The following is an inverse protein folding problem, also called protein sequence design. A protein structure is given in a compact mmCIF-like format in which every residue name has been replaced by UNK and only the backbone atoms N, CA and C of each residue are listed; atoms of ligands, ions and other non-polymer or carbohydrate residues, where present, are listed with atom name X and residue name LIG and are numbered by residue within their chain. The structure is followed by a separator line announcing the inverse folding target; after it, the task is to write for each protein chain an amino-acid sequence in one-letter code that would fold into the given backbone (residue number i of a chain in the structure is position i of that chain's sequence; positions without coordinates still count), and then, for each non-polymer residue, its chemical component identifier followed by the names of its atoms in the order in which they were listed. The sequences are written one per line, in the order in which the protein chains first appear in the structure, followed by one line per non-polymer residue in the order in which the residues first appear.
data_IF_608014441695
#
_entry.id   IF_608014441695
#
_cell.length_a   1.000
_cell.length_b   1.000
_cell.length_c   1.000
_cell.angle_alpha   90.00
_cell.angle_beta   90.00
_cell.angle_gamma   90.00
#
_symmetry.space_group_name_H-M   'P 1'
#
loop_
_entity.id
_entity.type
_entity.pdbx_description
1 polymer ?
#
# COMPACT_ATOMS: atom_id res chain seq x y z
N UNK A 1 34.38 18.78 40.87
CA UNK A 1 34.36 19.85 39.42
C UNK A 1 34.15 18.65 38.24
N UNK A 2 32.72 19.29 37.86
CA UNK A 2 31.64 18.13 36.85
C UNK A 2 32.55 17.64 35.84
N UNK A 3 32.18 16.67 35.17
CA UNK A 3 32.59 16.24 33.83
C UNK A 3 31.79 16.89 32.82
N UNK A 4 30.82 17.48 33.09
CA UNK A 4 30.30 18.56 32.38
C UNK A 4 31.33 19.43 31.83
N UNK A 5 32.38 20.35 32.43
CA UNK A 5 32.99 21.61 32.44
C UNK A 5 34.58 20.87 31.64
N UNK A 6 34.92 19.42 31.87
CA UNK A 6 35.54 18.76 30.95
C UNK A 6 35.11 18.51 29.62
N UNK A 7 34.39 18.39 29.40
CA UNK A 7 33.49 17.83 28.11
C UNK A 7 33.88 19.55 27.18
N UNK A 8 33.29 20.42 27.93
CA UNK A 8 33.11 21.38 27.27
C UNK A 8 34.72 22.58 27.21
N UNK A 9 35.81 22.13 27.56
CA UNK A 9 37.08 22.61 27.61
C UNK A 9 37.89 21.06 26.87
N UNK A 10 37.08 20.25 26.46
CA UNK A 10 37.49 19.34 25.22
C UNK A 10 37.89 19.85 24.19
N UNK A 11 39.24 19.54 23.74
CA UNK A 11 39.89 20.32 22.21
C UNK A 11 39.23 19.77 20.91
N UNK A 12 38.15 18.85 21.50
CA UNK A 12 37.52 18.31 20.13
C UNK A 12 36.13 18.64 20.25
N UNK A 13 35.51 19.46 21.15
CA UNK A 13 34.27 20.03 20.63
C UNK A 13 34.74 21.88 20.47
N UNK A 14 36.35 22.26 20.77
CA UNK A 14 36.45 23.38 20.39
C UNK A 14 37.14 23.29 19.07
N UNK A 15 37.49 22.25 18.55
CA UNK A 15 37.89 22.04 16.91
C UNK A 15 36.71 22.21 16.12
N UNK A 16 36.17 21.20 16.54
CA UNK A 16 34.53 21.07 16.41
C UNK A 16 33.64 22.56 15.41
N UNK A 17 33.45 23.06 16.25
CA UNK A 17 32.79 24.75 16.69
C UNK A 17 33.64 25.35 15.57
N UNK A 18 34.72 25.32 15.89
CA UNK A 18 35.49 26.18 14.58
C UNK A 18 35.84 25.90 13.41
N UNK A 19 35.22 24.46 12.93
CA UNK A 19 35.28 24.22 11.26
C UNK A 19 33.94 23.86 11.25
N UNK A 20 33.95 25.06 9.98
CA UNK A 20 32.50 25.42 9.15
C UNK A 20 32.34 23.60 8.34
N UNK A 21 33.31 23.32 8.35
CA UNK A 21 33.14 21.92 7.46
C UNK A 21 31.96 20.66 8.20
N UNK A 22 32.79 20.62 9.54
CA UNK A 22 32.12 19.88 10.38
C UNK A 22 30.67 20.19 11.00
N UNK A 23 30.55 21.67 10.92
CA UNK A 23 28.98 21.74 11.27
C UNK A 23 28.36 21.74 10.15
N UNK A 24 28.72 21.74 9.14
CA UNK A 24 27.41 21.30 7.89
C UNK A 24 27.71 20.16 7.86
N UNK A 25 28.43 19.00 8.43
CA UNK A 25 28.48 17.44 7.74
C UNK A 25 27.37 16.94 9.23
N UNK A 26 27.82 17.66 10.16
CA UNK A 26 27.21 17.25 11.32
C UNK A 26 25.26 17.47 11.12
N UNK A 27 25.29 19.09 10.46
CA UNK A 27 23.79 19.37 10.39
C UNK A 27 23.22 18.14 9.59
N UNK A 28 24.07 18.26 8.21
CA UNK A 28 23.50 17.45 7.13
C UNK A 28 22.79 15.60 7.74
N UNK A 29 23.67 15.42 8.84
CA UNK A 29 23.93 13.78 9.61
C UNK A 29 22.30 13.76 10.41
N UNK A 30 22.25 15.46 11.25
CA UNK A 30 20.70 15.60 12.22
C UNK A 30 20.00 15.74 11.39
N UNK A 31 19.84 16.14 10.20
CA UNK A 31 18.53 16.70 8.85
C UNK A 31 18.03 14.90 8.75
N UNK A 32 19.32 14.10 8.48
CA UNK A 32 18.98 12.99 7.73
C UNK A 32 18.13 11.92 9.08
N UNK A 33 18.60 12.10 10.36
CA UNK A 33 18.36 11.80 11.33
C UNK A 33 16.71 11.54 11.65
N UNK A 34 16.24 13.16 11.29
CA UNK A 34 14.92 13.92 11.89
C UNK A 34 14.70 12.90 10.53
N UNK A 35 14.42 12.86 8.90
CA UNK A 35 13.76 12.43 8.36
C UNK A 35 13.65 10.90 8.36
N UNK A 36 14.61 10.14 9.14
CA UNK A 36 14.72 8.77 9.30
C UNK A 36 13.44 8.43 10.01
N UNK A 37 13.23 9.49 11.07
CA UNK A 37 12.37 9.02 12.11
C UNK A 37 10.84 10.52 11.93
N UNK A 38 10.72 10.63 11.17
CA UNK A 38 9.52 11.24 10.47
C UNK A 38 9.03 10.33 9.03
N UNK A 39 9.99 9.23 8.96
CA UNK A 39 9.59 8.58 7.79
C UNK A 39 7.90 8.11 7.67
N UNK A 40 7.55 7.29 8.97
CA UNK A 40 6.12 7.03 9.15
C UNK A 40 4.90 8.32 8.66
N UNK A 41 5.07 9.20 9.40
CA UNK A 41 4.11 10.29 8.66
C UNK A 41 4.73 10.76 7.28
N UNK A 42 5.64 10.46 6.39
CA UNK A 42 5.89 10.90 5.27
C UNK A 42 5.37 10.21 4.27
N UNK A 43 5.83 8.60 4.64
CA UNK A 43 5.71 7.44 3.96
C UNK A 43 4.58 6.53 4.68
N UNK A 44 2.97 6.98 4.48
CA UNK A 44 2.03 6.26 5.60
C UNK A 44 2.26 4.38 5.06
N UNK A 45 2.13 4.45 3.66
CA UNK A 45 2.52 2.84 3.64
C UNK A 45 3.68 2.49 3.89
N UNK A 46 3.33 1.32 5.04
CA UNK A 46 5.04 0.10 5.36
C UNK A 46 4.74 -1.16 4.54
N UNK A 47 5.71 -1.13 3.65
CA UNK A 47 5.44 -2.51 2.81
C UNK A 47 6.07 -3.52 3.48
N UNK A 48 5.95 -3.68 4.86
CA UNK A 48 6.32 -4.59 5.87
C UNK A 48 4.71 -4.85 6.38
N UNK A 49 3.87 -4.05 6.27
CA UNK A 49 2.54 -4.57 7.49
C UNK A 49 1.81 -5.39 6.43
N UNK A 50 2.20 -6.60 7.08
CA UNK A 50 1.11 -7.79 6.25
C UNK A 50 0.02 -8.20 6.43
N UNK A 51 -0.90 -6.96 6.71
CA UNK A 51 -2.50 -6.57 6.04
C UNK A 51 -2.63 -5.85 5.11
N UNK A 52 -1.71 -5.27 4.61
CA UNK A 52 -1.59 -4.35 3.21
C UNK A 52 -0.69 -5.06 2.02
N UNK A 53 0.31 -6.19 2.61
CA UNK A 53 1.10 -6.98 1.69
C UNK A 53 0.46 -7.96 0.68
N UNK A 54 0.14 -7.62 -0.49
CA UNK A 54 -0.43 -8.23 -1.27
C UNK A 54 1.43 -9.17 -2.62
N UNK A 55 1.38 -10.38 -2.41
CA UNK A 55 2.26 -11.11 -2.78
C UNK A 55 2.38 -11.35 -4.29
N UNK A 56 1.23 -10.97 -4.80
CA UNK A 56 0.76 -11.10 -6.31
C UNK A 56 0.87 -10.17 -6.84
N UNK A 57 1.18 -8.91 -5.90
CA UNK A 57 1.45 -7.34 -7.07
C UNK A 57 2.81 -6.83 -6.12
N UNK A 58 3.62 -7.49 -6.19
CA UNK A 58 5.13 -6.68 -5.55
C UNK A 58 5.60 -5.29 -6.63
N UNK A 59 5.09 -5.61 -7.54
CA UNK A 59 5.95 -4.51 -8.60
C UNK A 59 5.55 -3.29 -8.49
N UNK A 60 3.65 -3.13 -8.60
CA UNK A 60 2.25 -2.22 -8.86
C UNK A 60 2.30 -1.54 -7.26
N UNK A 61 1.74 -0.07 -7.66
CA UNK A 61 1.71 0.71 -6.37
C UNK A 61 0.48 0.02 -6.09
N UNK A 62 -0.39 -0.41 -5.04
CA UNK A 62 -1.14 -0.71 -4.24
C UNK A 62 -2.68 0.18 -5.53
N UNK A 63 -3.32 -0.91 -6.11
CA UNK A 63 -4.56 -0.49 -7.02
C UNK A 63 -5.52 -0.45 -5.75
N UNK A 64 -6.37 0.04 -5.67
CA UNK A 64 -7.26 0.20 -4.45
C UNK A 64 -8.64 -0.66 -5.32
N UNK A 65 -8.23 -1.84 -6.00
CA UNK A 65 -9.73 -2.42 -6.08
C UNK A 65 -10.50 -2.49 -5.06
N UNK A 66 -11.60 -2.27 -5.02
CA UNK A 66 -12.57 -2.24 -3.96
C UNK A 66 -13.69 -3.34 -4.17
N UNK A 67 -13.20 -4.59 -3.13
CA UNK A 67 -14.21 -5.29 -3.12
C UNK A 67 -13.11 -6.73 -2.39
N UNK A 68 -13.62 -7.30 -1.41
CA UNK A 68 -12.65 -8.08 -0.98
C UNK A 68 -12.76 -9.59 -1.69
N UNK A 69 -12.01 -10.20 -2.04
CA UNK A 69 -11.73 -11.31 -2.65
C UNK A 69 -12.94 -12.68 -1.85
N UNK A 70 -13.73 -13.09 -2.06
CA UNK A 70 -15.06 -13.77 -1.03
C UNK A 70 -13.73 -15.26 -0.90
N UNK A 71 -13.65 -15.83 0.63
CA UNK A 71 -13.44 -16.66 0.72
C UNK A 71 -13.88 -18.01 0.42
N UNK A 72 -13.76 -19.01 -0.12
CA UNK A 72 -14.27 -20.32 -0.65
C UNK A 72 -15.34 -20.79 0.28
N UNK A 73 -15.24 -20.27 1.52
CA UNK A 73 -16.28 -20.58 2.55
C UNK A 73 -17.42 -19.72 3.10
N UNK A 74 -17.56 -18.94 2.70
CA UNK A 74 -18.38 -17.46 2.59
C UNK A 74 -18.40 -16.96 0.89
N UNK A 75 -19.22 -17.79 0.23
CA UNK A 75 -19.40 -17.43 -1.31
C UNK A 75 -20.63 -16.88 -0.84
N UNK A 76 -20.70 -15.07 -1.64
CA UNK A 76 -21.98 -14.61 -1.81
C UNK A 76 -23.02 -14.80 -2.78
N UNK A 77 -24.25 -14.64 -2.13
CA UNK A 77 -25.41 -14.19 -2.95
C UNK A 77 -24.89 -14.02 -4.30
N UNK A 78 -25.74 -15.07 -5.05
CA UNK A 78 -25.31 -14.38 -6.63
C UNK A 78 -24.57 -14.50 -7.51
N UNK A 79 -23.66 -13.75 -8.34
CA UNK A 79 -22.67 -13.83 -9.40
C UNK A 79 -21.55 -13.82 -8.27
N UNK A 80 -20.58 -14.30 -8.00
CA UNK A 80 -19.40 -14.14 -7.15
C UNK A 80 -18.22 -12.95 -7.42
N UNK A 81 -18.89 -12.09 -8.36
CA UNK A 81 -17.93 -11.29 -9.12
C UNK A 81 -19.03 -9.88 -8.81
N UNK A 82 -19.89 -9.88 -7.78
CA UNK A 82 -20.67 -8.53 -8.03
C UNK A 82 -20.38 -7.39 -7.14
N UNK A 83 -19.43 -7.48 -6.35
CA UNK A 83 -18.34 -6.59 -5.38
C UNK A 83 -17.79 -5.82 -6.00
N UNK A 84 -17.01 -6.72 -7.17
CA UNK A 84 -15.35 -5.94 -7.77
C UNK A 84 -16.22 -5.88 -9.34
N UNK A 85 -17.52 -6.25 -10.04
CA UNK A 85 -17.50 -6.41 -10.98
C UNK A 85 -18.14 -4.24 -11.43
N UNK A 86 -17.54 -3.31 -12.52
CA UNK A 86 -18.28 -2.03 -12.12
C UNK A 86 -19.13 -2.06 -13.32
N UNK A 87 -19.68 -3.05 -13.76
CA UNK A 87 -21.15 -3.05 -14.37
C UNK A 87 -22.06 -4.21 -13.62
N UNK A 88 -21.87 -4.16 -12.13
CA UNK A 88 -22.74 -5.00 -11.43
C UNK A 88 -24.34 -4.30 -11.18
N UNK A 89 -25.12 -5.18 -11.33
CA UNK A 89 -26.69 -5.06 -11.22
C UNK A 89 -27.52 -5.53 -10.51
N UNK A 90 -28.76 -5.29 -9.96
CA UNK A 90 -29.50 -5.82 -9.17
C UNK A 90 -29.55 -7.48 -9.33
N UNK A 91 -29.61 -8.09 -10.58
CA UNK A 91 -29.29 -9.43 -10.97
C UNK A 91 -28.31 -10.06 -10.15
N UNK A 92 -27.34 -9.22 -10.43
CA UNK A 92 -25.93 -9.91 -10.18
C UNK A 92 -25.68 -10.40 -8.42
N UNK A 93 -26.71 -9.78 -7.84
CA UNK A 93 -26.75 -10.15 -6.13
C UNK A 93 -27.42 -10.76 -5.65
N UNK A 94 -28.59 -11.79 -6.87
CA UNK A 94 -29.64 -12.17 -6.37
C UNK A 94 -29.14 -14.09 -7.04
N UNK A 95 -29.01 -13.92 -8.34
CA UNK A 95 -28.70 -15.02 -9.45
C UNK A 95 -27.43 -15.40 -9.75
N UNK A 96 -27.24 -16.45 -9.43
CA UNK A 96 -25.86 -16.78 -10.09
C UNK A 96 -26.08 -16.95 -11.72
N UNK A 97 -24.64 -16.29 -12.30
CA UNK A 97 -25.57 -16.26 -13.89
C UNK A 97 -24.99 -17.92 -14.51
N UNK A 98 -25.73 -18.40 -15.75
CA UNK A 98 -25.89 -19.32 -16.35
C UNK A 98 -24.92 -19.34 -16.97
N UNK A 99 -24.11 -20.64 -17.47
CA UNK A 99 -22.97 -20.38 -18.72
C UNK A 99 -24.02 -20.81 -19.73
N UNK A 100 -23.65 -19.89 -20.60
CA UNK A 100 -24.20 -19.41 -21.89
C UNK A 100 -23.48 -19.39 -23.25
N UNK A 101 -23.46 -19.57 -24.39
CA UNK A 101 -22.52 -19.00 -25.98
C UNK A 101 -22.54 -18.01 -26.23
N UNK A 102 -21.14 -17.17 -26.04
CA UNK A 102 -21.42 -16.06 -26.58
C UNK A 102 -20.99 -15.22 -27.98
N UNK A 103 -20.14 -16.32 -28.74
CA UNK A 103 -19.78 -16.44 -29.66
C UNK A 103 -19.05 -17.97 -29.98
N UNK A 104 -18.68 -17.93 -31.45
CA UNK A 104 -18.57 -19.67 -32.19
C UNK A 104 -17.56 -19.86 -31.35
N UNK A 105 -18.53 -20.81 -30.25
CA UNK A 105 -16.80 -21.37 -29.30
C UNK A 105 -16.57 -21.08 -27.91
N UNK A 106 -17.30 -19.24 -27.86
CA UNK A 106 -17.09 -18.97 -26.41
C UNK A 106 -18.54 -18.88 -25.45
N UNK A 107 -18.10 -19.38 -24.14
CA UNK A 107 -18.78 -19.41 -23.28
C UNK A 107 -18.37 -18.72 -22.23
N UNK A 108 -19.90 -17.60 -21.70
CA UNK A 108 -19.58 -16.97 -20.67
C UNK A 108 -20.68 -17.31 -19.28
N UNK A 109 -20.22 -17.00 -18.42
CA UNK A 109 -21.34 -16.59 -17.28
C UNK A 109 -21.67 -15.32 -16.67
N UNK A 110 -22.35 -15.10 -17.58
CA UNK A 110 -22.46 -13.05 -16.71
C UNK A 110 -23.38 -12.80 -17.62
N UNK A 111 -24.20 -12.01 -16.26
CA UNK A 111 -25.66 -11.82 -16.67
C UNK A 111 -25.68 -10.31 -17.71
N UNK A 112 -24.63 -9.56 -17.67
CA UNK A 112 -24.85 -8.46 -18.36
C UNK A 112 -24.36 -8.88 -19.74
N UNK A 113 -23.42 -9.85 -20.48
CA UNK A 113 -23.59 -10.29 -22.09
C UNK A 113 -24.41 -10.80 -22.27
N UNK A 114 -25.60 -11.71 -21.43
CA UNK A 114 -26.32 -12.20 -21.35
C UNK A 114 -27.58 -11.43 -22.32
N UNK A 115 -27.79 -10.69 -21.40
CA UNK A 115 -29.14 -9.18 -21.58
C UNK A 115 -28.30 -8.23 -22.41
N UNK A 116 -27.44 -8.39 -23.43
CA UNK A 116 -26.57 -6.85 -24.38
C UNK A 116 -26.17 -5.71 -23.66
N UNK A 117 -25.45 -5.93 -22.43
CA UNK A 117 -25.74 -4.84 -21.22
C UNK A 117 -24.42 -4.29 -21.76
N UNK A 118 -23.50 -5.10 -22.41
CA UNK A 118 -21.98 -5.04 -21.88
C UNK A 118 -21.70 -6.06 -23.30
#
# INVERSE_FOLDING_TARGET
MGTLARIRQSYILYSFVRDWVAITCFIIVCILFLISFLSPFIAPHNPYESATINVMNAETPPMWMEGEVPTPIELPSGCVFHKRCPFAFERCFIEVPNLYECGSETFAACHGVEEGKI
#
